data_IF_271795208285
#
_entry.id   IF_271795208285
#
_cell.length_a   1.000
_cell.length_b   1.000
_cell.length_c   1.000
_cell.angle_alpha   90.00
_cell.angle_beta   90.00
_cell.angle_gamma   90.00
#
_symmetry.space_group_name_H-M   'P 1'
#
loop_
_entity.id
_entity.type
_entity.pdbx_description
1 polymer ?
#
# COMPACT_ATOMS: atom_id res chain seq x y z
N UNK A 1 -15.43 -13.91 -2.12
CA UNK A 1 -15.38 -13.22 -2.87
C UNK A 1 -13.37 -12.55 -3.19
N UNK A 2 -13.20 -11.95 -4.12
CA UNK A 2 -11.59 -11.02 -4.10
C UNK A 2 -11.76 -10.18 -3.87
N UNK A 3 -11.44 -9.28 -2.44
CA UNK A 3 -11.05 -7.45 -1.71
C UNK A 3 -10.19 -7.02 -2.43
N UNK A 4 -9.88 -6.38 -3.47
CA UNK A 4 -8.76 -5.23 -3.72
C UNK A 4 -9.08 -3.71 -3.14
N UNK A 5 -7.73 -3.82 -2.64
CA UNK A 5 -8.07 -2.83 -1.80
C UNK A 5 -6.34 -1.54 -1.88
N UNK A 6 -6.66 -0.36 -1.87
CA UNK A 6 -5.23 0.23 -1.59
C UNK A 6 -5.74 1.33 -0.52
N UNK A 7 -4.31 2.17 0.22
CA UNK A 7 -4.14 2.90 1.28
C UNK A 7 -5.01 4.27 0.96
N UNK A 8 -5.06 4.42 -0.20
CA UNK A 8 -5.43 6.18 -0.89
C UNK A 8 -6.66 5.74 -1.94
N UNK A 9 -7.38 6.87 -1.36
CA UNK A 9 -8.60 7.33 -2.80
C UNK A 9 -8.15 6.40 -4.25
N UNK A 10 -6.99 7.66 -4.48
CA UNK A 10 -6.60 7.55 -5.63
C UNK A 10 -5.78 6.16 -6.19
N UNK A 11 -5.62 5.64 -5.42
CA UNK A 11 -4.60 4.04 -6.09
C UNK A 11 -5.82 3.03 -5.62
N UNK A 12 -6.63 3.26 -5.03
CA UNK A 12 -7.79 2.47 -4.86
C UNK A 12 -9.13 2.55 -6.35
N UNK A 13 -9.09 3.58 -6.60
CA UNK A 13 -9.99 3.72 -7.57
C UNK A 13 -9.33 3.37 -8.95
N UNK A 14 -7.65 3.47 -9.03
CA UNK A 14 -6.73 2.86 -10.54
C UNK A 14 -7.05 1.17 -10.29
N UNK A 15 -7.27 1.08 -8.89
CA UNK A 15 -7.86 -0.76 -9.33
C UNK A 15 -8.97 -0.93 -9.05
N UNK A 16 -10.12 -0.38 -9.19
CA UNK A 16 -11.45 -0.65 -9.05
C UNK A 16 -11.95 -1.10 -8.19
N UNK A 17 -11.11 -1.26 -7.19
CA UNK A 17 -11.48 -1.19 -5.57
C UNK A 17 -11.92 -0.26 -4.37
N UNK A 18 -11.48 -0.38 -3.42
CA UNK A 18 -11.99 1.03 -2.21
C UNK A 18 -11.04 0.70 -1.52
N UNK A 19 -10.80 1.93 -0.71
CA UNK A 19 -9.61 1.99 0.51
C UNK A 19 -10.25 0.86 1.41
N UNK A 20 -8.62 0.75 1.79
CA UNK A 20 -8.66 -0.15 3.28
C UNK A 20 -9.22 -0.23 4.30
N UNK A 21 -9.19 0.68 4.50
CA UNK A 21 -10.36 1.87 5.49
C UNK A 21 -11.52 1.38 5.26
N UNK A 22 -12.35 1.83 4.30
CA UNK A 22 -14.09 1.71 3.85
C UNK A 22 -13.96 0.37 3.56
N UNK A 23 -13.07 -0.99 3.35
CA UNK A 23 -13.17 -1.87 3.16
C UNK A 23 -13.22 -2.48 4.48
N UNK A 24 -12.28 -2.42 5.33
CA UNK A 24 -12.38 -3.29 7.10
C UNK A 24 -13.76 -2.40 7.86
N UNK A 25 -14.39 -1.19 7.38
CA UNK A 25 -15.18 -0.65 8.19
C UNK A 25 -14.76 -0.25 9.34
N UNK A 26 -13.55 0.62 9.58
CA UNK A 26 -12.64 1.08 10.51
C UNK A 26 -12.29 2.95 11.01
N UNK A 27 -13.20 2.99 9.85
CA UNK A 27 -13.45 4.74 9.81
C UNK A 27 -11.47 5.07 9.66
N UNK A 28 -11.13 6.35 10.56
CA UNK A 28 -10.06 7.17 10.88
C UNK A 28 -8.87 5.51 11.16
N UNK A 29 -9.14 4.59 11.62
CA UNK A 29 -8.48 3.64 12.32
C UNK A 29 -8.09 4.69 13.63
N UNK A 30 -8.92 5.42 13.99
CA UNK A 30 -8.29 6.44 15.62
C UNK A 30 -9.04 5.68 16.90
N UNK A 31 -8.43 5.31 17.99
CA UNK A 31 -8.45 5.24 19.27
C UNK A 31 -8.23 3.85 19.35
N UNK A 32 -8.65 2.93 20.48
CA UNK A 32 -7.81 1.60 20.70
C UNK A 32 -8.59 0.72 20.03
N UNK A 33 -7.69 -0.84 19.81
CA UNK A 33 -7.93 -1.60 18.59
C UNK A 33 -9.16 -2.04 19.22
N UNK A 34 -9.81 -2.64 20.32
CA UNK A 34 -10.92 -3.35 20.78
C UNK A 34 -11.75 -1.72 20.49
N UNK A 35 -11.71 -0.78 20.57
CA UNK A 35 -12.65 0.07 20.31
C UNK A 35 -13.45 -0.11 18.86
N UNK A 36 -11.59 -0.16 17.69
CA UNK A 36 -12.25 -0.55 16.29
C UNK A 36 -12.93 -1.62 15.81
N UNK A 37 -12.70 -2.78 16.97
CA UNK A 37 -13.06 -4.08 16.93
C UNK A 37 -14.67 -3.62 17.07
N UNK A 38 -14.81 -3.74 18.36
CA UNK A 38 -16.62 -3.66 18.68
C UNK A 38 -17.22 -2.64 17.48
N UNK A 39 -16.56 -1.45 16.73
CA UNK A 39 -17.34 -0.88 15.65
C UNK A 39 -17.46 -1.76 14.54
N UNK A 40 -16.14 -2.41 13.87
CA UNK A 40 -16.49 -3.51 13.11
C UNK A 40 -17.63 -3.91 13.34
N UNK A 41 -17.47 -4.99 14.86
CA UNK A 41 -18.75 -5.96 15.04
C UNK A 41 -19.99 -5.71 15.09
N UNK A 42 -20.27 -4.12 15.20
CA UNK A 42 -21.53 -3.20 15.35
C UNK A 42 -21.83 -2.72 13.78
N UNK A 43 -21.05 -2.97 12.65
CA UNK A 43 -21.30 -3.17 11.08
C UNK A 43 -21.51 -4.46 10.76
N UNK A 44 -22.78 -4.94 10.26
CA UNK A 44 -23.27 -5.82 9.71
C UNK A 44 -22.60 -6.40 8.19
N UNK A 45 -22.96 -4.91 7.46
CA UNK A 45 -21.99 -5.15 6.55
C UNK A 45 -20.48 -5.19 6.51
N UNK A 46 -20.23 -4.30 7.51
CA UNK A 46 -18.27 -4.43 7.49
C UNK A 46 -18.04 -6.14 7.57
N UNK A 47 -18.75 -6.80 8.59
CA UNK A 47 -18.85 -8.30 9.15
C UNK A 47 -19.02 -9.43 8.11
N UNK A 48 -20.11 -8.83 7.23
CA UNK A 48 -20.54 -9.63 6.06
C UNK A 48 -19.04 -9.60 4.71
N UNK A 49 -18.70 -8.79 5.36
CA UNK A 49 -16.99 -8.39 3.78
C UNK A 49 -16.09 -8.63 4.61
N UNK A 50 -15.59 -9.15 5.84
CA UNK A 50 -14.77 -9.99 6.08
C UNK A 50 -14.88 -11.34 6.45
N UNK A 51 -16.18 -11.91 6.63
CA UNK A 51 -16.59 -13.22 6.56
C UNK A 51 -16.74 -13.60 5.01
N UNK A 52 -17.03 -13.04 4.25
CA UNK A 52 -17.29 -13.38 3.03
C UNK A 52 -16.09 -13.49 1.98
N UNK A 53 -15.33 -13.16 2.33
CA UNK A 53 -13.78 -12.34 1.68
C UNK A 53 -13.22 -13.33 1.46
N UNK A 54 -12.86 -14.00 0.81
CA UNK A 54 -11.88 -15.25 0.53
C UNK A 54 -10.26 -14.90 0.40
N UNK A 55 -9.64 -13.67 -0.54
CA UNK A 55 -8.28 -12.99 -0.27
C UNK A 55 -9.18 -11.60 -0.13
N UNK A 56 -7.87 -10.75 0.34
CA UNK A 56 -8.01 -9.35 0.53
C UNK A 56 -6.64 -9.33 -0.22
N UNK A 57 -6.29 -7.93 -0.93
CA UNK A 57 -5.23 -7.39 -1.46
C UNK A 57 -5.49 -6.34 -1.24
N UNK A 58 -4.26 -6.06 -0.46
CA UNK A 58 -3.52 -4.70 -0.01
C UNK A 58 -2.24 -4.13 -0.98
N UNK A 59 -2.74 -2.96 -1.96
CA UNK A 59 -1.66 -2.68 -2.85
C UNK A 59 -0.97 -0.99 -2.04
N UNK A 60 -0.14 -0.90 -2.72
CA UNK A 60 0.59 0.30 -1.60
C UNK A 60 1.01 -0.07 -0.28
N UNK A 61 1.12 -1.29 0.19
CA UNK A 61 1.26 -1.32 1.52
C UNK A 61 2.89 -0.69 1.90
N UNK A 62 3.55 0.16 1.21
CA UNK A 62 4.18 1.09 2.07
C UNK A 62 3.90 1.90 2.53
N UNK A 63 2.45 2.60 1.98
CA UNK A 63 1.58 3.57 3.08
C UNK A 63 0.51 2.83 4.26
N UNK A 64 0.79 1.71 4.59
CA UNK A 64 0.16 1.04 5.48
C UNK A 64 1.23 1.02 6.86
N UNK A 65 0.64 1.76 7.91
CA UNK A 65 1.70 1.82 9.21
C UNK A 65 1.27 0.15 9.33
N UNK A 66 2.33 -0.20 10.78
CA UNK A 66 2.10 -1.40 11.32
C UNK A 66 0.52 -1.48 12.46
N UNK A 67 0.41 -0.43 12.72
CA UNK A 67 -0.32 -0.16 13.92
C UNK A 67 -1.47 -0.53 12.60
N UNK A 68 -1.61 -0.03 11.61
CA UNK A 68 -2.79 -0.24 10.75
C UNK A 68 -3.15 -1.93 10.28
N UNK A 69 -2.09 -2.34 10.02
CA UNK A 69 -2.00 -4.15 9.73
C UNK A 69 -2.57 -4.60 11.22
N UNK A 70 -1.58 -4.47 12.53
CA UNK A 70 -2.45 -5.47 13.89
C UNK A 70 -3.73 -5.12 14.06
N UNK A 71 -4.33 -3.64 13.36
CA UNK A 71 -5.67 -3.55 13.44
C UNK A 71 -6.64 -4.49 12.78
N UNK A 72 -6.32 -4.69 11.46
CA UNK A 72 -6.60 -5.36 10.32
C UNK A 72 -7.00 -6.39 10.60
N UNK A 73 -5.65 -7.21 11.48
CA UNK A 73 -5.78 -8.34 12.37
C UNK A 73 -6.18 -8.66 13.65
N UNK A 74 -6.68 -7.97 14.40
CA UNK A 74 -7.68 -7.95 15.30
C UNK A 74 -8.70 -7.96 14.84
N UNK A 75 -9.07 -7.42 13.89
CA UNK A 75 -10.82 -7.34 13.58
C UNK A 75 -10.73 -8.38 12.71
N UNK A 76 -9.94 -8.93 12.32
CA UNK A 76 -10.37 -10.32 11.31
C UNK A 76 -10.36 -11.54 11.98
N UNK A 77 -9.26 -11.84 13.39
CA UNK A 77 -9.49 -12.62 14.45
C UNK A 77 -11.05 -12.63 14.99
N UNK A 78 -11.59 -11.57 15.34
CA UNK A 78 -12.57 -11.08 16.03
C UNK A 78 -13.40 -11.76 15.39
N UNK A 79 -13.70 -10.79 14.10
CA UNK A 79 -15.47 -11.03 13.65
C UNK A 79 -15.73 -12.61 12.76
N UNK A 80 -14.10 -13.36 12.54
CA UNK A 80 -14.38 -14.43 11.19
C UNK A 80 -14.28 -15.62 12.92
N UNK A 81 -14.02 -15.20 13.88
CA UNK A 81 -14.20 -16.30 15.53
C UNK A 81 -12.84 -17.23 15.02
N UNK A 82 -11.73 -17.16 14.65
CA UNK A 82 -10.30 -17.80 14.69
C UNK A 82 -9.61 -16.70 15.03
N UNK A 83 -9.22 -16.73 16.64
CA UNK A 83 -8.32 -15.89 17.19
C UNK A 83 -7.04 -16.62 17.14
N UNK A 84 -6.91 -17.86 16.76
CA UNK A 84 -5.19 -18.43 16.76
C UNK A 84 -4.87 -18.68 15.41
N UNK A 85 -5.53 -17.60 14.30
CA UNK A 85 -4.53 -17.61 13.08
C UNK A 85 -4.83 -15.89 12.98
N UNK A 86 -3.70 -15.58 11.90
CA UNK A 86 -3.45 -14.54 11.90
C UNK A 86 -5.21 -14.04 10.59
N UNK A 87 -5.72 -12.83 10.74
CA UNK A 87 -6.75 -12.12 10.09
C UNK A 87 -7.79 -12.76 10.13
N UNK A 88 -7.56 -13.94 11.17
CA UNK A 88 -8.89 -14.52 11.23
C UNK A 88 -9.01 -15.62 10.39
N UNK A 89 -7.70 -15.96 9.99
CA UNK A 89 -7.54 -17.57 8.35
C UNK A 89 -7.84 -16.60 7.63
N UNK A 90 -8.14 -15.47 7.12
CA UNK A 90 -8.42 -14.41 5.74
C UNK A 90 -6.70 -14.91 5.37
N UNK A 91 -6.84 -15.06 3.95
CA UNK A 91 -5.36 -15.07 2.86
C UNK A 91 -5.43 -13.07 2.80
N UNK A 92 -4.26 -13.24 2.82
CA UNK A 92 -3.95 -11.75 2.89
C UNK A 92 -2.72 -11.68 1.68
N UNK A 93 -2.75 -10.69 0.87
CA UNK A 93 -1.40 -10.44 -0.14
C UNK A 93 -1.51 -9.26 -0.28
N UNK A 94 -0.36 -8.95 0.36
CA UNK A 94 0.71 -7.26 0.17
C UNK A 94 1.36 -6.96 -1.21
N UNK A 95 1.00 -5.82 -1.54
CA UNK A 95 2.12 -5.80 -2.39
C UNK A 95 2.15 -3.94 -2.67
N UNK A 96 3.90 -3.71 -3.25
CA UNK A 96 4.13 -2.70 -2.71
C UNK A 96 5.35 -2.30 -3.16
N UNK A 97 6.07 -1.24 -2.70
CA UNK A 97 7.62 -0.52 -2.61
C UNK A 97 7.63 -0.11 -1.42
N UNK A 98 8.51 -0.49 -0.54
CA UNK A 98 9.12 0.07 0.47
C UNK A 98 9.87 1.54 0.52
N UNK A 99 10.40 1.38 -1.03
CA UNK A 99 11.34 2.86 -1.13
C UNK A 99 10.73 3.26 -1.49
N UNK A 100 9.05 3.31 -1.75
CA UNK A 100 8.62 4.63 -2.02
C UNK A 100 8.05 5.67 -1.09
N UNK A 101 6.36 5.89 -0.89
CA UNK A 101 5.89 6.57 0.40
C UNK A 101 6.06 6.10 1.64
N UNK A 102 6.03 6.58 2.82
CA UNK A 102 6.21 5.54 3.90
C UNK A 102 4.36 5.90 4.19
N UNK A 103 3.85 5.66 5.13
CA UNK A 103 2.63 5.90 5.96
C UNK A 103 2.48 7.57 6.37
N UNK A 104 1.53 8.30 5.37
CA UNK A 104 1.46 9.64 6.05
C UNK A 104 0.83 9.64 7.56
N UNK A 105 1.64 10.42 8.13
CA UNK A 105 1.41 10.48 9.20
C UNK A 105 2.93 11.12 10.40
N UNK A 106 2.89 12.04 11.79
CA UNK A 106 3.66 11.89 12.53
C UNK A 106 3.69 11.38 13.58
N UNK A 107 3.06 10.61 14.10
CA UNK A 107 2.84 9.46 14.66
C UNK A 107 2.82 8.10 13.94
N UNK A 108 3.30 7.68 13.39
CA UNK A 108 2.95 6.49 12.63
C UNK A 108 3.83 5.27 13.20
N UNK A 109 3.07 4.71 14.34
CA UNK A 109 3.63 2.90 14.69
C UNK A 109 4.13 2.03 14.09
N UNK A 110 5.01 2.62 13.17
CA UNK A 110 6.33 2.23 12.22
C UNK A 110 5.97 1.48 10.96
N UNK A 111 6.43 0.99 10.06
CA UNK A 111 6.11 0.33 8.91
C UNK A 111 4.94 -1.18 9.21
N UNK A 112 4.65 -1.45 7.89
CA UNK A 112 3.66 -2.42 7.72
C UNK A 112 4.47 -3.91 8.16
N UNK A 113 5.88 -4.12 7.70
CA UNK A 113 6.85 -4.83 8.43
C UNK A 113 7.47 -4.78 9.74
N UNK A 114 6.66 -4.15 10.04
CA UNK A 114 7.25 -3.95 11.69
C UNK A 114 6.04 -4.36 12.95
N UNK A 115 4.33 -4.11 12.42
CA UNK A 115 3.71 -4.99 12.84
C UNK A 115 3.53 -6.41 13.31
N UNK A 116 3.03 -6.28 14.49
CA UNK A 116 3.46 -7.62 15.25
C UNK A 116 3.05 -9.07 14.88
N UNK A 117 1.78 -8.64 13.81
CA UNK A 117 1.19 -9.71 12.99
C UNK A 117 2.10 -10.17 11.68
N UNK A 118 2.99 -9.34 11.80
CA UNK A 118 3.68 -9.63 9.96
C UNK A 118 5.04 -11.09 10.32
N UNK A 119 5.23 -11.39 11.06
CA UNK A 119 6.07 -12.43 10.77
C UNK A 119 5.37 -13.93 11.27
N UNK A 120 3.84 -13.69 11.71
CA UNK A 120 2.73 -14.93 11.43
C UNK A 120 2.18 -15.03 10.35
N UNK A 121 1.90 -14.00 9.75
CA UNK A 121 0.72 -13.28 8.11
C UNK A 121 1.92 -13.95 7.21
N UNK A 122 3.27 -13.20 6.78
CA UNK A 122 3.84 -12.92 5.85
C UNK A 122 5.46 -13.38 5.74
N UNK A 123 5.23 -15.31 5.69
CA UNK A 123 6.12 -15.91 5.68
C UNK A 123 6.44 -16.06 3.75
N UNK A 124 5.82 -15.93 2.82
CA UNK A 124 6.28 -15.86 1.52
C UNK A 124 6.46 -14.23 1.15
N UNK A 125 7.65 -14.10 0.61
CA UNK A 125 8.03 -12.97 0.15
C UNK A 125 8.53 -13.06 -1.35
N UNK A 126 7.80 -12.40 -2.63
CA UNK A 126 8.41 -12.70 -3.66
C UNK A 126 8.42 -11.17 -4.28
N UNK A 127 9.83 -11.17 -5.20
CA UNK A 127 10.79 -9.75 -5.28
C UNK A 127 10.14 -10.04 -7.14
N UNK A 128 9.61 -8.95 -7.44
CA UNK A 128 9.74 -8.52 -9.03
C UNK A 128 10.78 -7.63 -9.41
N UNK A 129 11.65 -8.28 -10.30
CA UNK A 129 13.25 -7.63 -10.64
C UNK A 129 13.12 -6.87 -12.09
N UNK A 130 12.02 -7.38 -12.73
CA UNK A 130 11.73 -6.36 -14.24
C UNK A 130 10.95 -5.31 -14.23
N UNK A 131 11.43 -4.66 -14.45
CA UNK A 131 11.35 -3.00 -14.62
C UNK A 131 10.29 -3.22 -16.13
N UNK A 132 9.33 -3.41 -16.24
CA UNK A 132 8.30 -3.26 -17.44
C UNK A 132 8.02 -2.09 -17.99
N UNK A 133 7.23 -1.10 -16.95
CA UNK A 133 6.77 0.15 -17.98
C UNK A 133 7.83 1.30 -18.67
N UNK A 134 9.03 1.11 -18.27
CA UNK A 134 10.21 1.92 -18.95
C UNK A 134 10.79 1.34 -20.05
N UNK A 135 10.72 0.05 -19.50
CA UNK A 135 11.62 -1.01 -21.00
C UNK A 135 10.45 -1.05 -22.18
N UNK A 136 9.23 -1.04 -22.06
CA UNK A 136 8.04 -0.79 -23.12
C UNK A 136 8.04 0.41 -23.44
N UNK A 137 8.81 1.62 -23.35
CA UNK A 137 8.70 2.80 -23.58
C UNK A 137 10.05 2.74 -24.43
N UNK A 138 11.31 1.84 -24.46
CA UNK A 138 12.56 1.88 -24.82
C UNK A 138 13.68 2.88 -24.02
N UNK A 139 13.10 3.29 -22.92
CA UNK A 139 13.90 4.31 -22.01
C UNK A 139 14.88 3.33 -20.68
N UNK A 140 15.34 2.54 -21.52
CA UNK A 140 16.06 1.87 -20.36
C UNK A 140 17.69 2.62 -19.78
N UNK A 141 18.18 3.85 -20.11
CA UNK A 141 19.15 4.63 -19.13
C UNK A 141 18.30 5.60 -17.99
N UNK A 142 16.91 5.77 -18.53
CA UNK A 142 15.71 6.32 -17.43
C UNK A 142 15.67 5.33 -16.29
N UNK A 143 15.12 3.83 -16.93
CA UNK A 143 15.32 3.01 -16.13
C UNK A 143 16.39 2.36 -14.62
N UNK A 144 17.41 2.78 -15.06
CA UNK A 144 18.51 2.94 -14.24
C UNK A 144 18.54 3.49 -13.74
N UNK A 145 18.25 4.85 -13.85
CA UNK A 145 18.90 6.10 -12.91
C UNK A 145 17.59 6.46 -12.15
N UNK A 146 16.29 5.97 -12.22
CA UNK A 146 15.24 6.11 -11.57
C UNK A 146 15.61 4.62 -10.29
N UNK A 147 16.15 3.23 -10.81
CA UNK A 147 16.69 2.05 -9.41
C UNK A 147 17.64 3.04 -9.20
N UNK A 148 18.77 3.60 -9.11
CA UNK A 148 19.80 4.22 -8.52
C UNK A 148 19.44 5.47 -7.23
N UNK A 149 17.82 6.20 -7.73
CA UNK A 149 17.34 6.82 -7.10
C UNK A 149 16.53 6.32 -5.88
N UNK A 150 15.90 5.21 -6.10
CA UNK A 150 15.57 3.87 -5.01
C UNK A 150 16.46 4.06 -4.06
N UNK A 151 17.10 3.11 -5.02
CA UNK A 151 18.55 2.60 -3.97
C UNK A 151 19.42 3.79 -2.81
N UNK A 152 18.92 5.10 -3.25
CA UNK A 152 19.80 6.19 -2.37
C UNK A 152 21.36 6.33 -3.23
N UNK A 153 21.31 5.64 -4.25
CA UNK A 153 22.75 5.74 -4.57
C UNK A 153 22.85 5.77 -6.18
N UNK A 154 23.09 7.92 -6.17
CA UNK A 154 22.80 7.94 -7.87
C UNK A 154 24.23 8.66 -8.06
N UNK A 155 24.58 8.34 -9.53
CA UNK A 155 26.14 8.33 -9.96
C UNK A 155 25.97 9.35 -10.87
N UNK A 156 27.21 10.22 -11.31
CA UNK A 156 27.10 11.64 -12.02
C UNK A 156 26.36 11.27 -13.38
N UNK A 157 26.14 9.92 -14.16
CA UNK A 157 25.74 9.61 -15.48
C UNK A 157 24.08 9.96 -14.85
N UNK A 158 23.50 9.20 -14.51
CA UNK A 158 22.26 9.18 -13.67
C UNK A 158 21.46 10.40 -13.31
N UNK A 159 22.34 11.40 -12.37
CA UNK A 159 22.17 13.09 -12.22
C UNK A 159 22.26 13.78 -13.02
N UNK A 160 23.07 13.94 -13.95
CA UNK A 160 23.27 14.23 -15.03
C UNK A 160 21.60 14.11 -16.24
N UNK A 161 21.77 12.80 -16.73
CA UNK A 161 20.59 12.35 -16.96
C UNK A 161 18.87 13.64 -16.56
N UNK A 162 18.52 12.91 -15.33
CA UNK A 162 17.74 13.79 -14.81
C UNK A 162 18.04 14.89 -14.57
N UNK A 163 18.88 15.96 -14.35
CA UNK A 163 18.85 17.02 -14.84
C UNK A 163 18.73 17.71 -15.83
N UNK A 164 18.52 16.81 -17.00
CA UNK A 164 18.77 17.53 -18.67
C UNK A 164 17.15 17.12 -18.69
N UNK A 165 16.31 16.32 -18.41
CA UNK A 165 15.37 15.72 -18.19
C UNK A 165 14.49 17.53 -17.35
N UNK A 166 14.89 17.12 -16.13
CA UNK A 166 14.24 18.78 -15.58
C UNK A 166 13.95 19.44 -16.13
N UNK A 167 14.64 20.04 -17.27
CA UNK A 167 14.63 21.35 -18.05
C UNK A 167 13.96 20.78 -19.58
N UNK A 168 13.62 19.86 -19.69
CA UNK A 168 12.62 19.95 -21.45
C UNK A 168 11.74 20.40 -21.43
N UNK A 169 11.13 21.43 -22.56
CA UNK A 169 10.08 22.04 -22.90
C UNK A 169 8.95 21.12 -22.64
N UNK A 170 8.46 21.98 -22.44
CA UNK A 170 6.52 21.09 -22.07
C UNK A 170 6.22 21.28 -23.71
N UNK A 171 5.41 20.43 -23.63
CA UNK A 171 4.90 19.82 -25.17
C UNK A 171 3.51 20.91 -25.09
N UNK A 172 3.64 21.71 -26.11
CA UNK A 172 2.23 22.73 -26.28
C UNK A 172 0.71 22.27 -26.17
N UNK A 173 0.47 20.97 -27.23
CA UNK A 173 -0.46 20.35 -27.30
C UNK A 173 -0.90 19.36 -26.63
N UNK A 174 -0.14 19.24 -25.41
CA UNK A 174 0.03 17.95 -23.77
C UNK A 174 -0.25 18.65 -22.84
N UNK A 175 -1.27 18.90 -22.03
CA UNK A 175 -1.63 18.95 -20.78
C UNK A 175 -0.84 17.68 -20.23
N UNK A 176 0.28 18.36 -19.49
CA UNK A 176 1.11 16.86 -18.34
C UNK A 176 0.19 16.79 -17.25
N UNK A 177 0.29 15.57 -16.92
CA UNK A 177 0.05 15.77 -15.37
C UNK A 177 1.23 16.64 -14.21
N UNK A 178 0.98 17.44 -13.64
CA UNK A 178 1.85 17.79 -12.95
C UNK A 178 2.12 17.15 -11.29
N UNK A 179 3.13 16.96 -10.80
CA UNK A 179 2.67 16.47 -9.47
C UNK A 179 3.93 17.59 -8.25
N UNK A 180 3.31 18.40 -7.55
CA UNK A 180 3.88 19.19 -6.48
C UNK A 180 3.86 18.79 -5.32
N UNK A 181 4.90 18.65 -4.41
CA UNK A 181 5.31 18.24 -2.98
C UNK A 181 4.16 18.68 -1.99
N UNK A 182 3.15 20.11 -2.33
CA UNK A 182 1.95 20.09 -1.61
C UNK A 182 0.79 20.45 -2.62
N UNK A 183 -0.39 20.08 -1.87
CA UNK A 183 -2.05 20.57 -2.14
C UNK A 183 -1.78 22.20 -2.53
#
# INVERSE_FOLDING_TARGET
>A
YVAVTAPTGSAAQLLGGQTTHSWAGIGQAKGSVEDLVRMVRGDAAACHRWTATALLIVDEVSMVSGRLLDVLDAVGRSVRGCPGQAFGGLQVLLCGDFHQLPPPGKDVDGWAFEAKVWGEAFGLCLELTQVLRLRSLGEAPLAEALEQVRAGKVHSEAWSLLQRLSKRPREPDRLPAEIVPTN
#
